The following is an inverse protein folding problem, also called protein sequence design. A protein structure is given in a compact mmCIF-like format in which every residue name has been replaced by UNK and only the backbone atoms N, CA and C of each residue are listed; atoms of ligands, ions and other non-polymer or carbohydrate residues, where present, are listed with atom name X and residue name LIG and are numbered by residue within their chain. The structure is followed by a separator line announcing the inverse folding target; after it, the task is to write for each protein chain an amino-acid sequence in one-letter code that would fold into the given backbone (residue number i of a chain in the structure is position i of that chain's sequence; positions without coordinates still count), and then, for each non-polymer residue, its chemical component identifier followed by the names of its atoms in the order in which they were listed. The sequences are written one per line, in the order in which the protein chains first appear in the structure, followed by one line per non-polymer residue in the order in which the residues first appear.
data_IF_718925683537
#
_entry.id   IF_718925683537
#
_cell.length_a   1.000
_cell.length_b   1.000
_cell.length_c   1.000
_cell.angle_alpha   90.00
_cell.angle_beta   90.00
_cell.angle_gamma   90.00
#
_symmetry.space_group_name_H-M   'P 1'
#
loop_
_entity.id
_entity.type
_entity.pdbx_description
1 polymer ?
#
# COMPACT_ATOMS: atom_id res chain seq x y z
N UNK A 1 9.04 0.97 -8.75
CA UNK A 1 9.64 2.01 -8.02
C UNK A 1 8.18 2.31 -6.75
N UNK A 2 8.53 1.38 -5.53
CA UNK A 2 7.69 2.40 -4.58
C UNK A 2 8.17 3.25 -3.60
N UNK A 3 7.32 4.13 -3.29
CA UNK A 3 7.40 5.53 -2.46
C UNK A 3 7.69 5.25 -1.06
N UNK A 4 8.73 5.39 -0.14
CA UNK A 4 9.15 5.21 0.84
C UNK A 4 8.41 5.45 1.60
N UNK A 5 7.38 6.85 1.37
CA UNK A 5 6.66 7.51 3.39
C UNK A 5 5.56 6.46 2.88
N UNK A 6 4.47 5.92 1.73
CA UNK A 6 3.92 4.51 1.75
C UNK A 6 4.35 3.47 2.35
N UNK A 7 5.14 3.29 1.98
CA UNK A 7 5.78 1.87 2.29
C UNK A 7 6.15 2.30 4.10
N UNK A 8 6.22 3.00 4.61
CA UNK A 8 6.01 3.14 5.91
C UNK A 8 4.99 3.88 6.67
N UNK A 9 4.08 4.09 6.33
CA UNK A 9 2.69 4.13 6.78
C UNK A 9 2.45 2.57 7.01
N UNK A 10 2.28 1.96 5.15
CA UNK A 10 1.76 0.24 5.33
C UNK A 10 2.68 -0.44 6.75
N UNK A 11 3.89 -0.29 6.75
CA UNK A 11 4.54 -1.17 8.13
C UNK A 11 3.70 -0.83 9.64
N UNK A 12 3.67 0.28 9.64
CA UNK A 12 2.94 0.99 10.82
C UNK A 12 1.65 0.36 10.97
N UNK A 13 0.52 -0.40 9.95
CA UNK A 13 -0.37 -1.11 10.37
C UNK A 13 -0.62 -2.71 10.38
N UNK A 14 0.81 -2.95 9.98
CA UNK A 14 0.94 -4.63 10.52
C UNK A 14 0.93 -4.96 11.25
N UNK A 15 -0.08 -6.21 11.07
CA UNK A 15 -0.33 -7.30 12.74
C UNK A 15 -0.05 -8.68 12.20
N UNK A 16 0.45 -9.52 13.03
CA UNK A 16 0.78 -10.73 12.99
C UNK A 16 -0.32 -11.72 12.23
N UNK A 17 -1.92 -11.15 12.39
CA UNK A 17 -3.03 -12.00 11.27
C UNK A 17 -3.64 -10.89 11.03
N UNK A 18 -4.19 -10.13 9.85
CA UNK A 18 -5.19 -9.20 9.84
C UNK A 18 -5.76 -9.46 8.53
N UNK A 19 -6.91 -9.59 8.42
CA UNK A 19 -7.92 -9.11 7.61
C UNK A 19 -7.42 -7.73 6.80
N UNK A 20 -7.27 -7.28 5.31
CA UNK A 20 -6.70 -6.24 4.64
C UNK A 20 -7.59 -6.63 3.17
N UNK A 21 -7.90 -5.11 2.66
CA UNK A 21 -8.43 -4.96 1.51
C UNK A 21 -7.36 -3.86 0.45
N UNK A 22 -7.52 -4.40 -0.69
CA UNK A 22 -6.33 -3.46 -1.45
C UNK A 22 -7.44 -3.20 -2.68
N UNK A 23 -7.66 -1.71 -3.03
CA UNK A 23 -8.06 -1.40 -4.46
C UNK A 23 -6.80 -0.70 -5.14
N UNK A 24 -6.54 -1.27 -6.21
CA UNK A 24 -5.74 -0.47 -6.91
C UNK A 24 -6.52 0.09 -8.20
N UNK A 25 -5.56 1.50 -8.04
CA UNK A 25 -5.98 2.20 -9.48
C UNK A 25 -4.85 3.00 -10.04
N UNK A 26 -4.49 2.94 -11.21
CA UNK A 26 -3.63 3.26 -11.97
C UNK A 26 -2.36 2.71 -11.33
N UNK A 27 -1.47 4.24 -11.03
CA UNK A 27 0.14 4.06 -10.06
C UNK A 27 -0.54 3.74 -8.47
N UNK A 28 -1.70 3.44 -8.25
CA UNK A 28 -1.43 3.15 -6.12
C UNK A 28 -2.59 2.34 -6.29
N UNK A 29 -1.92 1.84 -4.90
CA UNK A 29 -2.73 0.44 -3.99
C UNK A 29 -3.19 1.42 -3.06
N UNK A 30 -4.35 1.40 -2.37
CA UNK A 30 -5.45 2.01 -1.17
C UNK A 30 -5.64 0.63 -0.58
N UNK A 31 -4.62 0.84 0.54
CA UNK A 31 -4.48 -0.69 2.27
C UNK A 31 -5.45 -0.14 2.90
N UNK A 32 -7.33 -0.80 2.99
CA UNK A 32 -7.79 -0.27 4.54
C UNK A 32 -7.14 -2.45 5.29
N UNK A 33 -7.38 -1.71 6.67
CA UNK A 33 -7.05 -2.79 7.64
C UNK A 33 -8.00 -2.39 8.37
N UNK A 34 -8.35 -3.13 9.47
CA UNK A 34 -8.84 -3.00 10.82
C UNK A 34 -8.47 -1.86 11.98
N UNK A 35 -6.79 -1.35 11.62
CA UNK A 35 -6.11 -0.51 12.43
C UNK A 35 -6.10 0.73 11.39
N UNK A 36 -6.52 0.91 10.36
CA UNK A 36 -6.44 2.37 9.76
C UNK A 36 -6.44 1.86 7.98
N UNK A 37 -6.14 3.06 7.52
CA UNK A 37 -5.81 2.51 6.14
C UNK A 37 -4.52 3.72 5.70
N UNK A 38 -3.75 3.19 4.37
CA UNK A 38 -2.79 3.89 3.77
C UNK A 38 -2.76 3.72 2.09
N UNK A 39 -2.00 4.29 1.82
CA UNK A 39 -2.04 4.73 0.44
C UNK A 39 -0.28 3.91 -0.03
N UNK A 40 -0.11 3.69 -0.99
CA UNK A 40 1.39 2.65 -1.80
C UNK A 40 1.31 3.66 -2.82
N UNK A 41 2.05 4.33 -3.65
CA UNK A 41 2.32 4.49 -4.99
C UNK A 41 3.64 3.14 -5.42
N UNK A 42 2.83 3.42 -6.81
CA UNK A 42 3.46 1.99 -7.52
C UNK A 42 3.79 2.63 -8.66
N UNK A 43 4.86 3.00 -9.01
CA UNK A 43 5.55 3.85 -10.04
C UNK A 43 6.07 2.25 -10.99
N UNK A 44 5.65 1.83 -12.20
CA UNK A 44 6.18 1.41 -13.49
C UNK A 44 7.45 1.44 -13.26
N UNK A 45 8.74 0.16 -13.09
CA UNK A 45 9.90 0.12 -13.58
C UNK A 45 10.26 0.57 -14.91
N UNK A 46 9.32 -0.16 -16.08
CA UNK A 46 9.69 -0.16 -17.56
C UNK A 46 8.06 -0.10 -17.53
N UNK A 47 7.60 0.52 -19.08
CA UNK A 47 6.43 0.59 -19.33
C UNK A 47 6.78 -0.06 -21.38
N UNK A 48 5.53 -0.95 -21.12
CA UNK A 48 6.20 -1.41 -23.08
C UNK A 48 5.23 -0.64 -23.98
#
# INVERSE_FOLDING_TARGET
RLEWPGIKALTALVQRTMDLSVTITGNSAYVTVGSGDCEVICNPLQIV
#
